data_IF_443564723587
#
_entry.id   IF_443564723587
#
_cell.length_a   1.000
_cell.length_b   1.000
_cell.length_c   1.000
_cell.angle_alpha   90.00
_cell.angle_beta   90.00
_cell.angle_gamma   90.00
#
_symmetry.space_group_name_H-M   'P 1'
#
loop_
_entity.id
_entity.type
_entity.pdbx_description
1 polymer ?
#
# COMPACT_ATOMS: atom_id res chain seq x y z
N UNK A 1 -20.95 3.52 26.84
CA UNK A 1 -21.14 2.12 25.81
C UNK A 1 -20.64 3.29 24.28
N UNK A 2 -19.54 2.98 24.08
CA UNK A 2 -19.02 3.59 22.94
C UNK A 2 -18.51 3.07 21.92
N UNK A 3 -18.92 2.81 21.03
CA UNK A 3 -18.47 1.77 19.47
C UNK A 3 -18.51 2.52 18.14
N UNK A 4 -17.43 2.09 17.84
CA UNK A 4 -16.48 2.69 16.28
C UNK A 4 -17.01 1.26 15.77
N UNK A 5 -17.81 1.10 14.44
CA UNK A 5 -18.01 -0.08 13.85
C UNK A 5 -16.93 -0.06 12.01
N UNK A 6 -16.99 -1.31 12.18
CA UNK A 6 -16.35 -1.99 10.61
C UNK A 6 -18.04 -2.46 9.52
N UNK A 7 -17.86 -1.54 8.45
CA UNK A 7 -19.64 -2.34 7.97
C UNK A 7 -19.09 -2.34 6.88
N UNK A 8 -19.15 -4.20 6.14
CA UNK A 8 -19.05 -3.99 4.75
C UNK A 8 -19.82 -5.71 4.29
N UNK A 9 -20.43 -5.17 3.77
CA UNK A 9 -20.93 -6.27 2.32
C UNK A 9 -21.33 -4.95 1.35
N UNK A 10 -20.92 -4.90 0.21
CA UNK A 10 -21.75 -4.50 -1.13
C UNK A 10 -21.88 -3.12 -1.29
N UNK A 11 -20.94 -2.26 -1.95
CA UNK A 11 -21.08 -0.94 -2.59
C UNK A 11 -21.71 -1.22 -4.02
N UNK A 12 -22.78 -0.27 -4.06
CA UNK A 12 -23.21 0.26 -5.33
C UNK A 12 -22.44 1.82 -5.37
N UNK A 13 -21.30 2.38 -5.78
CA UNK A 13 -21.55 3.26 -6.06
C UNK A 13 -22.30 4.47 -7.31
N UNK A 14 -22.92 4.95 -6.79
CA UNK A 14 -23.76 5.96 -7.36
C UNK A 14 -22.88 7.12 -8.33
N UNK A 15 -22.29 7.63 -7.29
CA UNK A 15 -21.09 8.46 -7.41
C UNK A 15 -19.71 8.31 -7.37
N UNK A 16 -18.40 8.16 -7.60
CA UNK A 16 -17.70 8.04 -6.39
C UNK A 16 -16.48 9.55 -5.85
N UNK A 17 -16.74 9.52 -5.07
CA UNK A 17 -15.45 10.65 -4.31
C UNK A 17 -14.32 10.07 -4.60
N UNK A 18 -13.50 11.18 -5.48
CA UNK A 18 -12.59 11.18 -5.64
C UNK A 18 -11.25 11.11 -4.51
N UNK A 19 -11.81 11.61 -3.62
CA UNK A 19 -10.69 10.89 -2.87
C UNK A 19 -11.67 10.30 -1.22
N UNK A 20 -10.65 9.14 -1.07
CA UNK A 20 -11.03 8.67 0.46
C UNK A 20 -11.24 9.34 1.88
N UNK A 21 -10.80 10.43 1.77
CA UNK A 21 -10.25 10.78 2.71
C UNK A 21 -11.70 12.52 3.03
N UNK A 22 -13.00 12.89 2.56
CA UNK A 22 -13.64 13.68 2.50
C UNK A 22 -15.12 12.93 3.72
N UNK A 23 -15.12 13.49 4.85
CA UNK A 23 -16.01 13.15 5.52
C UNK A 23 -17.59 13.13 4.98
N UNK A 24 -18.19 11.87 4.87
CA UNK A 24 -19.65 11.48 4.38
C UNK A 24 -20.23 11.49 6.12
N UNK A 25 -21.72 12.17 5.22
CA UNK A 25 -22.63 11.65 6.15
C UNK A 25 -23.31 10.22 6.18
N UNK A 26 -22.87 9.45 7.30
CA UNK A 26 -23.62 8.40 7.38
C UNK A 26 -24.84 8.50 7.98
N UNK A 27 -25.50 7.39 7.85
CA UNK A 27 -26.85 6.61 8.30
C UNK A 27 -26.90 5.71 8.62
N UNK A 28 -27.06 5.13 10.18
CA UNK A 28 -27.50 4.03 10.62
C UNK A 28 -28.79 4.02 11.16
N UNK A 29 -29.62 3.52 10.65
CA UNK A 29 -31.05 3.28 11.26
C UNK A 29 -31.49 4.60 11.36
N UNK A 30 -31.60 5.26 12.56
CA UNK A 30 -32.56 6.76 12.54
C UNK A 30 -31.46 7.64 13.12
N UNK A 31 -30.42 7.16 13.21
CA UNK A 31 -28.97 8.03 13.17
C UNK A 31 -28.35 8.92 11.73
N UNK A 32 -28.04 10.03 12.02
CA UNK A 32 -27.28 10.45 11.01
C UNK A 32 -25.89 11.48 11.78
N UNK A 33 -24.78 10.42 11.08
CA UNK A 33 -23.32 11.26 11.93
C UNK A 33 -22.43 11.11 10.91
N UNK A 34 -21.53 12.30 11.12
CA UNK A 34 -20.37 11.99 10.07
C UNK A 34 -19.00 11.43 10.75
N UNK A 35 -18.33 10.68 9.49
CA UNK A 35 -17.82 9.72 9.38
C UNK A 35 -16.54 9.77 8.80
N UNK A 36 -15.07 9.52 9.14
CA UNK A 36 -14.23 9.03 8.12
C UNK A 36 -13.83 7.54 7.86
N UNK A 37 -13.64 7.65 6.42
CA UNK A 37 -13.41 6.28 5.38
C UNK A 37 -12.73 5.91 5.49
N UNK A 38 -11.85 4.43 5.39
CA UNK A 38 -10.91 3.82 5.00
C UNK A 38 -10.98 2.45 4.14
N UNK A 39 -11.02 2.58 2.84
CA UNK A 39 -11.12 1.53 1.98
C UNK A 39 -10.41 0.80 1.66
N UNK A 40 -10.24 -0.59 1.91
CA UNK A 40 -9.61 -1.45 1.90
C UNK A 40 -10.06 -2.93 1.20
N UNK A 41 -9.19 -3.80 -0.12
CA UNK A 41 -9.38 -4.94 -0.11
C UNK A 41 -8.75 -6.43 0.29
N UNK A 42 -9.38 -7.15 0.65
CA UNK A 42 -9.18 -8.91 0.72
C UNK A 42 -7.93 -9.22 -0.41
N UNK A 43 -6.54 -9.20 0.46
CA UNK A 43 -5.81 -9.75 -0.80
C UNK A 43 -6.22 -11.48 -0.89
N UNK A 44 -6.89 -11.59 -2.44
CA UNK A 44 -6.83 -13.20 -2.44
C UNK A 44 -5.67 -13.69 -2.71
N UNK A 45 -5.50 -15.01 -1.96
CA UNK A 45 -4.29 -16.12 -2.22
C UNK A 45 -4.45 -17.23 -3.06
N UNK A 46 -3.63 -17.46 -3.91
CA UNK A 46 -3.44 -18.11 -5.18
C UNK A 46 -3.92 -19.48 -4.51
N UNK A 47 -4.46 -19.78 -3.41
CA UNK A 47 -5.46 -21.33 -3.31
C UNK A 47 -6.61 -20.93 -3.17
N UNK A 48 -7.03 -19.71 -3.46
CA UNK A 48 -8.69 -19.61 -3.01
C UNK A 48 -9.60 -19.84 -4.53
N UNK A 49 -8.87 -20.19 -5.63
CA UNK A 49 -9.22 -20.47 -7.12
C UNK A 49 -10.16 -21.55 -7.16
N UNK A 50 -10.06 -22.63 -6.37
CA UNK A 50 -10.89 -23.72 -6.41
C UNK A 50 -11.98 -24.13 -5.19
N UNK A 51 -13.28 -23.74 -5.63
CA UNK A 51 -14.59 -24.18 -5.61
C UNK A 51 -15.29 -22.91 -5.14
N UNK A 52 -16.53 -23.09 -6.42
CA UNK A 52 -17.92 -22.39 -5.92
C UNK A 52 -18.29 -23.07 -4.93
N UNK A 53 -18.46 -22.37 -3.89
CA UNK A 53 -20.00 -22.33 -2.87
C UNK A 53 -20.30 -21.38 -1.66
N UNK A 54 -20.77 -20.65 -1.93
CA UNK A 54 -21.11 -19.62 -1.09
C UNK A 54 -20.54 -19.58 -0.01
N UNK A 55 -19.38 -18.77 -0.01
CA UNK A 55 -18.45 -18.65 1.12
C UNK A 55 -19.27 -17.28 1.60
N UNK A 56 -19.77 -17.79 3.10
CA UNK A 56 -19.98 -16.69 4.46
C UNK A 56 -18.78 -15.82 3.95
N UNK A 57 -18.94 -14.21 3.76
CA UNK A 57 -18.17 -13.39 3.42
C UNK A 57 -17.77 -12.86 5.14
N UNK A 58 -17.29 -13.92 5.40
CA UNK A 58 -16.91 -13.59 6.84
C UNK A 58 -15.52 -12.59 7.01
N UNK A 59 -15.81 -11.59 7.78
CA UNK A 59 -14.16 -10.72 7.88
C UNK A 59 -13.35 -11.49 8.95
N UNK A 60 -12.28 -11.63 8.25
CA UNK A 60 -11.31 -12.44 8.77
C UNK A 60 -10.36 -11.49 9.52
N UNK A 61 -10.10 -11.27 10.53
CA UNK A 61 -9.28 -9.99 11.03
C UNK A 61 -7.56 -10.24 10.89
N UNK A 62 -7.27 -11.71 10.70
CA UNK A 62 -6.13 -12.55 10.71
C UNK A 62 -5.89 -12.06 8.90
N UNK A 63 -6.36 -11.85 7.98
CA UNK A 63 -6.09 -12.01 6.76
C UNK A 63 -5.56 -10.51 6.35
N UNK A 64 -4.29 -10.67 5.40
CA UNK A 64 -4.33 -9.46 4.59
C UNK A 64 -4.54 -8.85 3.94
N UNK A 65 -5.15 -7.44 4.02
CA UNK A 65 -6.10 -6.31 3.24
C UNK A 65 -4.95 -5.52 2.18
N UNK A 66 -5.26 -5.26 1.26
CA UNK A 66 -4.86 -3.80 0.47
C UNK A 66 -5.51 -2.58 0.43
N UNK A 67 -4.85 -1.59 1.24
CA UNK A 67 -5.08 -0.39 1.60
C UNK A 67 -5.47 0.42 0.11
N UNK A 68 -6.48 0.69 -0.36
CA UNK A 68 -7.08 1.58 -1.35
C UNK A 68 -7.38 2.84 -1.78
N UNK A 69 -6.45 3.83 -2.30
CA UNK A 69 -5.99 5.01 -2.37
C UNK A 69 -7.39 6.00 -3.20
N UNK A 70 -7.98 5.23 -4.23
CA UNK A 70 -9.01 6.02 -5.31
C UNK A 70 -9.62 4.35 -5.21
N UNK A 71 -10.95 4.83 -5.39
CA UNK A 71 -12.31 3.25 -5.14
C UNK A 71 -12.04 3.02 -6.96
N UNK A 72 -11.96 1.67 -6.89
CA UNK A 72 -12.22 1.25 -8.24
C UNK A 72 -13.14 1.43 -9.26
N UNK A 73 -13.36 1.78 -10.40
CA UNK A 73 -14.52 1.47 -10.76
C UNK A 73 -15.23 0.45 -10.98
N UNK A 74 -14.61 -0.94 -10.57
CA UNK A 74 -15.00 -2.13 -10.70
C UNK A 74 -15.08 -2.29 -9.11
N UNK A 75 -16.57 -2.93 -8.84
CA UNK A 75 -16.90 -3.34 -7.75
C UNK A 75 -16.45 -4.56 -7.38
N UNK A 76 -15.51 -4.93 -7.16
CA UNK A 76 -14.84 -6.24 -6.62
C UNK A 76 -15.58 -6.93 -5.44
N UNK A 77 -16.46 -7.73 -5.28
CA UNK A 77 -17.24 -8.52 -4.09
C UNK A 77 -16.40 -8.77 -3.06
N UNK A 78 -14.88 -8.10 -3.02
CA UNK A 78 -14.09 -7.98 -1.42
C UNK A 78 -13.32 -6.88 -1.45
N UNK A 79 -14.23 -5.94 -1.44
CA UNK A 79 -14.20 -4.52 -1.07
C UNK A 79 -15.05 -4.43 0.03
N UNK A 80 -13.91 -3.47 1.49
CA UNK A 80 -13.74 -3.38 3.08
C UNK A 80 -13.53 -1.81 3.20
N UNK A 81 -14.09 -1.05 3.86
CA UNK A 81 -14.75 0.17 4.59
C UNK A 81 -14.52 0.50 6.48
N UNK A 82 -13.63 0.80 6.70
CA UNK A 82 -13.75 1.32 7.89
C UNK A 82 -14.48 2.30 8.37
N UNK A 83 -15.36 2.34 9.34
CA UNK A 83 -15.90 3.88 9.51
C UNK A 83 -15.68 4.63 11.02
N UNK A 84 -14.58 5.08 11.05
CA UNK A 84 -14.91 5.94 12.32
C UNK A 84 -15.34 7.66 12.22
N UNK A 85 -16.38 7.00 13.57
CA UNK A 85 -17.79 8.31 13.39
C UNK A 85 -16.94 9.27 14.00
N UNK A 86 -17.13 10.39 14.23
CA UNK A 86 -17.07 11.87 15.15
C UNK A 86 -17.63 11.86 16.12
N UNK A 87 -19.04 10.73 16.33
CA UNK A 87 -19.47 10.98 17.83
C UNK A 87 -19.56 9.38 17.91
N UNK A 88 -20.22 9.12 19.09
CA UNK A 88 -21.13 7.42 19.33
C UNK A 88 -22.30 7.16 18.41
N UNK A 89 -22.67 5.88 17.58
CA UNK A 89 -23.81 5.78 16.76
C UNK A 89 -24.12 4.34 17.49
N UNK A 90 -25.57 4.04 17.66
CA UNK A 90 -25.90 2.56 17.77
C UNK A 90 -26.05 2.07 16.34
N UNK A 91 -25.18 0.76 16.62
CA UNK A 91 -25.09 0.34 15.11
C UNK A 91 -25.85 -1.09 15.39
N UNK A 92 -26.75 -2.17 14.84
CA UNK A 92 -27.11 -3.05 15.36
C UNK A 92 -26.14 -4.18 14.21
N UNK A 93 -25.89 -5.14 14.55
CA UNK A 93 -25.47 -6.27 13.31
C UNK A 93 -26.08 -5.93 12.61
N UNK A 94 -25.35 -6.60 10.76
CA UNK A 94 -26.13 -6.61 9.53
C UNK A 94 -27.42 -5.34 9.62
N UNK A 95 -26.92 -4.39 10.54
CA UNK A 95 -27.79 -3.07 10.38
C UNK A 95 -27.66 -2.64 8.89
N UNK A 96 -28.13 -1.83 8.30
CA UNK A 96 -28.28 -1.32 7.12
C UNK A 96 -27.38 -0.08 7.21
N UNK A 97 -26.81 0.27 6.54
CA UNK A 97 -25.75 1.86 6.57
C UNK A 97 -25.78 2.13 5.08
N UNK A 98 -26.07 3.79 4.94
CA UNK A 98 -26.00 4.36 3.92
C UNK A 98 -25.11 5.55 4.31
N UNK A 99 -24.13 5.88 3.27
CA UNK A 99 -23.46 7.07 3.49
C UNK A 99 -23.73 7.79 1.89
N UNK A 100 -23.75 9.24 2.47
CA UNK A 100 -23.79 10.16 1.78
C UNK A 100 -23.50 11.62 1.43
N UNK A 101 -23.08 12.15 0.38
CA UNK A 101 -22.51 13.44 0.32
C UNK A 101 -23.16 14.65 0.42
N UNK A 102 -24.06 15.31 1.19
CA UNK A 102 -24.57 16.76 1.55
C UNK A 102 -24.54 17.50 1.57
N UNK A 103 -23.12 18.01 1.49
CA UNK A 103 -22.67 19.59 1.61
C UNK A 103 -22.64 19.55 -0.01
N UNK A 104 -23.12 18.96 -1.00
CA UNK A 104 -22.71 19.14 -2.19
C UNK A 104 -24.45 20.29 -2.95
N UNK A 105 -24.50 21.65 -3.31
CA UNK A 105 -25.30 22.25 -3.64
C UNK A 105 -26.26 21.53 -4.98
N UNK A 106 -25.43 20.79 -6.24
CA UNK A 106 -25.71 20.02 -7.09
C UNK A 106 -26.86 19.71 -6.46
N UNK A 107 -28.47 20.01 -7.31
CA UNK A 107 -29.83 19.87 -7.02
C UNK A 107 -29.57 18.43 -7.83
N UNK A 108 -29.42 18.27 -9.58
CA UNK A 108 -29.39 17.15 -10.09
C UNK A 108 -28.46 15.76 -9.96
N UNK A 109 -27.90 15.49 -8.92
CA UNK A 109 -27.34 14.46 -8.81
C UNK A 109 -27.05 13.66 -7.59
N UNK A 110 -27.20 12.46 -7.86
CA UNK A 110 -27.38 11.40 -6.72
C UNK A 110 -26.06 11.68 -5.68
N UNK A 111 -26.57 11.75 -4.79
CA UNK A 111 -26.10 12.53 -3.53
C UNK A 111 -26.07 10.97 -2.54
N UNK A 112 -26.38 10.06 -2.73
CA UNK A 112 -25.92 8.72 -1.85
C UNK A 112 -24.44 8.12 -2.78
N UNK A 113 -23.42 8.15 -1.83
CA UNK A 113 -22.43 7.55 -2.17
C UNK A 113 -21.95 6.11 -1.95
N UNK A 114 -22.86 5.35 -1.23
CA UNK A 114 -22.73 4.66 -0.88
C UNK A 114 -23.89 3.39 0.03
N UNK A 115 -23.45 2.13 0.54
CA UNK A 115 -24.59 1.54 1.09
C UNK A 115 -23.65 0.52 1.67
N UNK A 116 -24.34 -0.34 2.80
CA UNK A 116 -23.82 -1.97 2.74
C UNK A 116 -24.16 -2.35 4.52
N UNK A 117 -23.67 -3.11 4.66
CA UNK A 117 -24.28 -4.05 6.65
C UNK A 117 -23.41 -4.27 7.17
N UNK A 118 -24.00 -4.08 8.33
CA UNK A 118 -22.82 -4.12 9.68
C UNK A 118 -21.92 -5.61 9.96
N UNK A 119 -20.73 -5.74 9.88
CA UNK A 119 -20.50 -7.14 9.76
C UNK A 119 -19.51 -7.51 10.90
N UNK A 120 -18.88 -6.10 11.56
CA UNK A 120 -17.90 -6.37 13.24
C UNK A 120 -18.42 -4.88 13.86
N UNK A 121 -17.85 -5.27 14.87
CA UNK A 121 -18.17 -3.86 15.76
C UNK A 121 -16.71 -3.46 16.72
N UNK A 122 -16.00 -2.46 16.99
CA UNK A 122 -15.11 -2.13 17.88
C UNK A 122 -15.58 -1.84 18.80
N UNK A 123 -16.14 -2.19 20.39
CA UNK A 123 -16.58 -1.41 21.05
C UNK A 123 -15.65 -0.45 22.42
N UNK A 124 -14.27 -0.77 22.24
CA UNK A 124 -13.78 0.08 23.30
C UNK A 124 -12.32 0.86 22.86
N UNK A 125 -11.90 1.94 24.04
CA UNK A 125 -12.44 3.30 23.41
C UNK A 125 -10.62 3.25 22.84
N UNK A 126 -10.11 2.20 23.33
CA UNK A 126 -8.64 2.40 22.83
C UNK A 126 -8.50 1.45 21.35
N UNK A 127 -9.47 1.27 20.75
CA UNK A 127 -9.75 0.26 19.33
C UNK A 127 -8.67 0.08 18.64
N UNK A 128 -7.95 1.40 18.24
CA UNK A 128 -7.09 1.88 17.67
C UNK A 128 -5.91 1.00 18.07
N UNK A 129 -5.43 0.62 19.19
CA UNK A 129 -4.03 -0.03 19.71
C UNK A 129 -4.37 -1.05 20.17
N UNK A 130 -5.57 -1.66 20.38
CA UNK A 130 -6.44 -3.11 20.82
C UNK A 130 -6.93 -4.04 19.73
N UNK A 131 -7.18 -3.33 18.55
CA UNK A 131 -8.06 -3.98 17.54
C UNK A 131 -7.49 -3.37 16.25
N UNK A 132 -7.31 -2.23 15.92
CA UNK A 132 -6.69 -2.19 14.22
C UNK A 132 -5.28 -2.10 14.57
N UNK A 133 -4.58 -1.75 15.16
CA UNK A 133 -3.23 -2.56 15.07
C UNK A 133 -2.95 -3.86 15.06
N UNK A 134 -3.59 -4.34 15.21
CA UNK A 134 -3.96 -6.13 14.68
C UNK A 134 -4.28 -6.32 13.21
N UNK A 135 -5.16 -5.56 12.88
CA UNK A 135 -5.75 -5.43 11.05
C UNK A 135 -4.45 -5.30 10.39
N UNK A 136 -4.31 -6.08 9.50
CA UNK A 136 -3.33 -5.92 8.12
C UNK A 136 -3.81 -5.11 6.97
N UNK A 137 -4.27 -3.92 7.14
CA UNK A 137 -4.13 -3.23 6.12
C UNK A 137 -3.07 -2.49 5.97
N UNK A 138 -2.79 -2.94 4.16
CA UNK A 138 -1.22 -2.66 3.98
C UNK A 138 -1.42 -1.52 2.46
N UNK A 139 -0.52 -0.48 2.79
CA UNK A 139 0.07 -0.09 1.11
C UNK A 139 1.20 -0.03 0.75
N UNK A 140 0.75 -0.34 -0.28
CA UNK A 140 2.19 -1.38 -1.05
C UNK A 140 2.38 0.41 -1.52
N UNK A 141 3.98 0.26 -1.40
CA UNK A 141 5.22 1.73 -1.45
C UNK A 141 6.22 0.67 -2.30
N UNK A 142 7.00 1.67 -3.46
CA UNK A 142 8.08 1.30 -4.11
C UNK A 142 8.47 2.97 -4.25
N UNK A 143 10.02 2.37 -3.92
CA UNK A 143 11.27 3.24 -3.93
C UNK A 143 12.14 2.62 -5.20
N UNK A 144 12.66 3.96 -5.70
CA UNK A 144 13.46 3.76 -7.31
C UNK A 144 14.39 4.54 -6.97
N UNK A 145 15.51 4.07 -7.14
CA UNK A 145 17.03 4.85 -7.35
C UNK A 145 17.69 4.48 -8.10
N UNK A 146 19.40 4.63 -8.44
CA UNK A 146 19.98 4.23 -9.30
C UNK A 146 21.38 3.73 -8.44
N UNK A 147 22.06 3.35 -9.18
CA UNK A 147 23.42 2.59 -9.00
C UNK A 147 24.50 3.51 -9.12
N UNK A 148 25.21 4.77 -8.32
CA UNK A 148 26.03 5.35 -8.32
C UNK A 148 27.06 4.74 -8.10
N UNK A 149 27.88 3.83 -8.09
CA UNK A 149 29.09 3.00 -7.92
C UNK A 149 28.75 1.86 -7.61
N UNK A 150 29.88 0.68 -8.32
CA UNK A 150 30.06 -0.55 -7.63
C UNK A 150 30.94 -0.67 -6.87
N UNK A 151 31.13 -1.08 -5.62
CA UNK A 151 32.37 -1.78 -5.09
C UNK A 151 32.97 -3.25 -4.97
N UNK A 152 31.94 -4.09 -5.63
CA UNK A 152 32.66 -5.19 -5.87
C UNK A 152 31.04 -5.93 -7.04
N UNK A 153 31.30 -7.13 -7.60
CA UNK A 153 30.47 -7.56 -8.45
C UNK A 153 29.30 -7.83 -7.28
N UNK A 154 29.24 -7.92 -6.13
CA UNK A 154 28.04 -8.72 -5.76
C UNK A 154 27.53 -6.92 -4.67
N UNK A 155 27.53 -6.30 -4.69
CA UNK A 155 27.74 -5.14 -3.90
C UNK A 155 27.74 -3.41 -4.49
N UNK A 156 27.01 -2.73 -4.60
CA UNK A 156 26.74 -1.71 -5.31
C UNK A 156 26.65 -0.10 -3.74
N UNK A 157 26.87 0.75 -3.94
CA UNK A 157 26.22 1.83 -3.74
C UNK A 157 25.10 2.20 -4.29
N UNK A 158 23.50 2.35 -3.80
CA UNK A 158 22.73 3.28 -4.71
C UNK A 158 22.67 4.30 -3.93
N UNK A 159 21.58 5.13 -4.77
CA UNK A 159 21.44 6.37 -4.72
C UNK A 159 19.82 7.04 -5.00
N UNK A 160 19.40 7.91 -4.25
CA UNK A 160 17.66 8.06 -4.78
C UNK A 160 16.50 7.35 -4.37
N UNK A 161 17.17 6.52 -3.40
CA UNK A 161 16.25 5.12 -2.91
C UNK A 161 15.79 6.06 -1.21
N UNK A 162 16.65 6.92 -0.66
CA UNK A 162 16.22 7.05 0.38
C UNK A 162 16.46 8.91 0.61
N UNK A 163 15.67 9.65 1.19
CA UNK A 163 15.79 10.97 1.71
C UNK A 163 17.20 11.12 2.51
N UNK A 164 17.55 12.08 3.32
CA UNK A 164 18.88 11.93 4.05
C UNK A 164 18.29 11.83 5.69
N UNK A 165 17.37 12.41 6.22
CA UNK A 165 16.77 12.04 7.04
C UNK A 165 15.88 11.08 7.56
N UNK A 166 15.88 9.98 6.67
CA UNK A 166 15.21 8.83 6.39
C UNK A 166 16.00 7.91 7.73
N UNK A 167 15.31 7.16 8.84
CA UNK A 167 15.38 5.99 9.55
C UNK A 167 15.77 4.85 9.01
N UNK A 168 17.21 4.26 8.60
CA UNK A 168 17.77 3.42 8.16
C UNK A 168 17.57 2.03 8.85
N UNK A 169 17.61 1.61 9.92
CA UNK A 169 17.24 0.90 10.59
C UNK A 169 15.76 -0.24 10.57
N UNK A 170 14.79 0.49 9.87
CA UNK A 170 13.49 -0.23 9.10
C UNK A 170 14.35 -0.70 8.14
N UNK A 171 14.92 -0.40 7.12
CA UNK A 171 15.23 -0.68 5.92
C UNK A 171 16.09 -1.90 5.60
N UNK A 172 17.11 -1.73 6.63
CA UNK A 172 18.18 -2.72 6.73
C UNK A 172 17.57 -4.59 6.84
N UNK A 173 18.08 -5.17 5.54
CA UNK A 173 17.49 -6.47 5.39
C UNK A 173 16.36 -6.81 4.59
N UNK A 174 15.92 -5.59 4.12
CA UNK A 174 14.55 -5.53 3.11
C UNK A 174 15.14 -6.38 1.78
N UNK A 175 14.72 -6.90 0.85
CA UNK A 175 14.62 -7.39 -0.10
C UNK A 175 14.65 -5.75 -1.65
N UNK A 176 15.60 -6.04 -2.54
CA UNK A 176 15.52 -4.66 -3.49
C UNK A 176 16.31 -5.64 -4.39
N UNK A 177 16.01 -5.20 -5.61
CA UNK A 177 16.68 -5.49 -6.96
C UNK A 177 16.58 -4.54 -8.22
N UNK A 178 17.68 -4.98 -8.79
CA UNK A 178 18.35 -3.98 -9.62
C UNK A 178 17.90 -4.66 -11.02
N UNK A 179 16.92 -3.41 -11.68
CA UNK A 179 16.35 -3.84 -13.02
C UNK A 179 17.56 -3.35 -14.02
N UNK A 180 18.21 -3.95 -15.05
CA UNK A 180 19.07 -3.60 -16.12
C UNK A 180 18.29 -3.97 -17.79
N UNK A 181 17.85 -2.51 -17.94
CA UNK A 181 17.66 -2.65 -19.72
C UNK A 181 18.96 -2.68 -20.66
N UNK A 182 18.60 -3.94 -21.24
CA UNK A 182 19.81 -4.28 -22.24
C UNK A 182 19.67 -3.58 -23.72
N UNK A 183 20.07 -2.83 -24.35
CA UNK A 183 19.62 -2.54 -25.74
C UNK A 183 20.05 -3.48 -26.69
N UNK A 184 20.12 -4.79 -26.94
CA UNK A 184 20.05 -5.16 -28.20
C UNK A 184 19.27 -4.97 -29.21
N UNK A 185 20.09 -4.86 -30.62
CA UNK A 185 19.69 -4.32 -31.60
C UNK A 185 17.88 -4.81 -31.98
N UNK A 186 17.28 -5.62 -31.35
CA UNK A 186 15.76 -5.06 -31.59
C UNK A 186 14.82 -6.18 -30.86
N UNK A 187 15.76 -5.70 -29.57
CA UNK A 187 14.59 -6.22 -28.29
C UNK A 187 14.93 -5.98 -27.20
N UNK A 188 14.19 -5.34 -26.50
CA UNK A 188 14.76 -4.52 -25.13
C UNK A 188 14.67 -6.02 -23.79
N UNK A 189 15.79 -6.52 -23.93
CA UNK A 189 15.74 -7.72 -22.79
C UNK A 189 15.68 -7.06 -21.22
N UNK A 190 15.25 -7.08 -20.48
CA UNK A 190 15.43 -6.62 -19.23
C UNK A 190 15.67 -7.74 -18.06
N UNK A 191 16.63 -7.48 -17.57
CA UNK A 191 17.53 -8.07 -16.64
C UNK A 191 16.69 -7.93 -14.66
N UNK A 192 17.02 -9.01 -14.31
CA UNK A 192 16.54 -8.37 -12.78
C UNK A 192 17.67 -9.37 -11.71
N UNK A 193 18.73 -8.65 -11.08
CA UNK A 193 19.15 -9.38 -10.02
C UNK A 193 18.33 -8.56 -8.92
N UNK A 194 18.25 -9.68 -7.87
CA UNK A 194 17.63 -9.60 -6.63
C UNK A 194 18.68 -9.26 -5.52
N UNK A 195 18.30 -8.75 -4.40
CA UNK A 195 19.38 -8.60 -3.79
C UNK A 195 18.75 -7.80 -2.13
N UNK A 196 19.27 -7.30 -1.29
CA UNK A 196 19.21 -6.82 0.04
C UNK A 196 20.27 -5.72 0.93
N UNK A 197 18.88 -4.52 0.83
CA UNK A 197 19.91 -3.43 1.90
C UNK A 197 20.83 -4.05 3.07
N UNK A 198 21.59 -3.87 2.78
CA UNK A 198 22.58 -4.12 4.09
C UNK A 198 23.08 -3.30 5.07
N UNK A 199 23.63 -1.95 4.54
CA UNK A 199 23.70 -0.65 5.60
C UNK A 199 23.55 0.10 5.01
N UNK A 200 23.43 1.50 5.71
CA UNK A 200 23.51 2.86 5.15
C UNK A 200 24.69 3.46 4.21
N UNK A 201 24.87 4.43 3.87
CA UNK A 201 26.23 4.92 3.08
C UNK A 201 26.62 6.08 3.78
N UNK A 202 27.20 6.92 4.23
CA UNK A 202 27.38 7.93 4.77
C UNK A 202 25.91 8.93 5.01
N UNK A 203 25.90 10.26 4.81
CA UNK A 203 24.99 11.07 4.82
C UNK A 203 24.09 11.73 4.21
N UNK A 204 23.95 11.09 3.11
CA UNK A 204 23.32 11.39 1.87
C UNK A 204 21.74 10.28 1.09
N UNK A 205 21.58 9.92 2.06
CA UNK A 205 20.83 9.05 1.67
C UNK A 205 21.04 7.44 0.92
N UNK A 206 22.02 7.67 0.83
CA UNK A 206 22.81 6.29 0.29
C UNK A 206 23.16 4.61 0.71
N UNK A 207 22.54 4.25 0.46
CA UNK A 207 23.04 2.68 0.96
C UNK A 207 23.72 1.84 0.11
N UNK A 208 24.21 0.68 1.00
CA UNK A 208 24.95 -0.17 0.32
C UNK A 208 23.74 -1.50 0.10
N UNK A 209 23.89 -2.04 -0.96
CA UNK A 209 22.77 -3.25 -1.62
C UNK A 209 23.82 -4.23 -1.93
N UNK A 210 23.54 -5.18 -1.11
CA UNK A 210 24.19 -6.56 -1.55
C UNK A 210 23.41 -7.04 -2.59
N UNK A 211 24.18 -8.12 -3.50
CA UNK A 211 23.32 -8.81 -4.88
C UNK A 211 23.55 -10.24 -4.46
N UNK A 212 22.56 -10.95 -4.73
CA UNK A 212 22.37 -12.64 -4.53
C UNK A 212 22.89 -13.34 -6.07
N UNK A 213 23.54 -12.46 -7.03
CA UNK A 213 24.61 -12.58 -8.13
C UNK A 213 25.28 -11.74 -9.00
N UNK A 214 26.39 -11.95 -9.68
CA UNK A 214 26.97 -11.28 -10.03
C UNK A 214 26.56 -10.30 -10.78
N UNK A 215 26.74 -8.97 -11.01
CA UNK A 215 26.49 -7.63 -11.77
C UNK A 215 26.85 -8.33 -13.17
N UNK A 216 26.76 -8.44 -14.60
CA UNK A 216 27.13 -8.22 -15.49
C UNK A 216 28.63 -7.65 -16.05
N UNK A 217 29.21 -8.38 -16.62
CA UNK A 217 30.27 -7.29 -16.93
C UNK A 217 30.82 -5.94 -17.77
N UNK A 218 29.41 -6.00 -18.55
CA UNK A 218 29.19 -4.93 -19.17
C UNK A 218 29.11 -3.63 -17.90
N UNK A 219 28.04 -4.17 -17.57
CA UNK A 219 28.11 -2.83 -16.38
C UNK A 219 28.98 -2.49 -15.30
N UNK A 220 29.72 -3.76 -15.41
CA UNK A 220 31.31 -3.71 -14.19
C UNK A 220 32.45 -2.91 -14.99
N UNK A 221 32.48 -2.92 -16.18
CA UNK A 221 33.49 -2.00 -16.84
C UNK A 221 32.75 -1.03 -17.19
N UNK A 222 31.54 -0.33 -17.01
CA UNK A 222 31.01 0.86 -17.05
C UNK A 222 31.96 1.40 -15.80
N UNK A 223 31.33 0.79 -14.53
CA UNK A 223 31.30 1.64 -13.05
C UNK A 223 33.13 1.58 -12.43
N UNK A 224 34.09 1.23 -13.61
CA UNK A 224 35.23 0.57 -13.15
C UNK A 224 35.95 1.95 -14.00
N UNK A 225 35.75 2.42 -14.31
CA UNK A 225 35.95 3.67 -15.44
C UNK A 225 36.99 5.23 -14.21
N UNK A 226 37.46 4.78 -13.71
CA UNK A 226 38.19 6.07 -13.19
C UNK A 226 39.12 7.24 -13.80
N UNK A 227 38.37 8.00 -14.48
CA UNK A 227 38.71 9.16 -14.99
C UNK A 227 37.80 10.14 -15.46
N UNK A 228 38.07 11.16 -15.02
CA UNK A 228 36.83 12.64 -15.20
C UNK A 228 36.55 12.61 -16.97
N UNK A 229 35.93 12.16 -17.92
CA UNK A 229 35.52 12.87 -19.00
C UNK A 229 34.08 12.36 -18.95
N UNK A 230 32.71 13.31 -18.87
CA UNK A 230 31.52 13.26 -19.36
C UNK A 230 31.49 12.62 -20.47
N UNK A 231 30.00 11.56 -20.30
CA UNK A 231 29.41 10.79 -21.51
C UNK A 231 29.83 10.49 -22.18
N UNK A 232 29.69 9.09 -21.42
CA UNK A 232 28.91 7.52 -22.22
C UNK A 232 27.73 7.46 -21.75
N UNK A 233 26.24 6.87 -21.91
CA UNK A 233 25.09 6.75 -21.60
C UNK A 233 25.35 6.33 -19.80
N UNK A 234 24.54 6.88 -19.44
CA UNK A 234 24.17 5.77 -17.97
C UNK A 234 23.65 4.96 -18.22
N UNK A 235 24.26 3.53 -17.44
CA UNK A 235 23.11 2.90 -17.89
C UNK A 235 22.28 2.42 -17.31
N UNK A 236 21.25 2.00 -18.09
CA UNK A 236 19.69 2.04 -17.74
C UNK A 236 19.41 0.87 -16.97
N UNK A 237 19.92 1.25 -15.83
CA UNK A 237 19.70 0.58 -14.23
C UNK A 237 19.29 0.91 -13.33
N UNK A 238 18.21 0.68 -12.85
CA UNK A 238 17.31 0.84 -11.84
C UNK A 238 17.08 -0.15 -11.00
N UNK A 239 17.28 0.23 -9.63
CA UNK A 239 17.08 -0.56 -8.55
C UNK A 239 15.73 0.25 -7.84
N UNK A 240 14.68 -1.07 -7.70
CA UNK A 240 13.80 -0.98 -6.87
C UNK A 240 13.89 -1.42 -5.66
N UNK A 241 12.89 -1.15 -4.63
CA UNK A 241 12.37 -1.84 -3.55
C UNK A 241 11.31 -1.43 -3.44
N UNK A 242 10.41 -2.55 -3.43
CA UNK A 242 9.13 -2.74 -2.56
C UNK A 242 8.98 -3.40 -1.66
N UNK A 243 8.22 -2.78 -0.82
CA UNK A 243 7.34 -3.14 0.30
C UNK A 243 5.86 -2.58 0.97
N UNK A 244 5.90 -3.09 1.46
CA UNK A 244 4.06 -3.03 1.90
C UNK A 244 4.13 -2.46 3.64
N UNK A 245 3.42 -1.12 3.84
CA UNK A 245 3.56 -0.47 5.11
C UNK A 245 1.90 -0.47 5.65
N UNK A 246 1.71 -1.17 7.16
CA UNK A 246 0.60 -1.42 7.28
C UNK A 246 0.23 0.19 7.65
N UNK A 247 -0.72 0.24 7.46
CA UNK A 247 -1.89 2.05 7.49
C UNK A 247 -2.23 2.17 9.31
N UNK A 248 -2.73 1.16 9.92
CA UNK A 248 -3.11 0.69 11.31
C UNK A 248 -2.27 0.99 12.38
N UNK A 249 -0.57 0.39 12.18
CA UNK A 249 0.30 0.23 13.34
C UNK A 249 0.83 1.22 13.21
N UNK A 250 1.02 1.81 14.56
CA UNK A 250 1.67 3.12 14.98
C UNK A 250 2.76 3.08 14.75
N UNK A 251 3.63 2.02 14.65
CA UNK A 251 5.57 1.58 14.66
C UNK A 251 5.43 1.47 13.35
N UNK A 252 4.87 1.45 12.14
CA UNK A 252 4.78 1.89 10.90
C UNK A 252 5.91 0.70 10.27
N UNK A 253 5.42 -0.46 11.03
CA UNK A 253 6.54 -1.84 10.66
C UNK A 253 6.11 -1.96 9.41
N UNK A 254 7.39 -2.47 8.74
CA UNK A 254 7.39 -2.76 6.98
C UNK A 254 7.22 -4.14 7.36
N UNK A 255 6.32 -4.82 6.04
CA UNK A 255 6.23 -5.66 5.43
C UNK A 255 6.85 -6.36 4.68
N UNK A 256 7.75 -7.10 3.75
CA UNK A 256 7.72 -7.40 2.11
C UNK A 256 7.43 -9.16 2.21
#
# INVERSE_FOLDING_TARGET
>A
MHVFYLVLEKYHILNPPSKVNHGLHIFVGQETVLANLTFFTKVKSEHDNANNTEKSVEFDKTAMYHYVEEIPNVTDDNLYLLLEFEHHVICPMNGLVIGAKLDTYAVNSCRIALHGHVITQLNDLNYKSNNLSKLLVCKSKTRRGQIERVVNPRMCIVHGLFKRETNWEIFVGLRAYVIIKLNETNSTETQRINGYIESSFGQSGKCRLALDSDLPDEILAQYSSKGGRKQVSQPDTEVVLEFKKNVFDPQRRIIQ
#
